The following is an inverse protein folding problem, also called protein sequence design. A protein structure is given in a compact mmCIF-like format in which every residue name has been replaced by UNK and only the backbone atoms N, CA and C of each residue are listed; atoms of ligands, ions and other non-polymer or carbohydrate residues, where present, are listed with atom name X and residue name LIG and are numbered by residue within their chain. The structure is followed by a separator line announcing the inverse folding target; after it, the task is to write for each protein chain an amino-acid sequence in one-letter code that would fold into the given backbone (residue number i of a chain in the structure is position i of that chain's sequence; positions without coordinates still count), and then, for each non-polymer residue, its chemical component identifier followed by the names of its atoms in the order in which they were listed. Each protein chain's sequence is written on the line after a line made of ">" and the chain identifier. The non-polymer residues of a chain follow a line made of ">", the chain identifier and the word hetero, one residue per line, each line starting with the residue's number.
data_IF_761521483978
#
_entry.id   IF_761521483978
#
_cell.length_a   1.000
_cell.length_b   1.000
_cell.length_c   1.000
_cell.angle_alpha   90.00
_cell.angle_beta   90.00
_cell.angle_gamma   90.00
#
_symmetry.space_group_name_H-M   'P 1'
#
loop_
_entity.id
_entity.type
_entity.pdbx_description
1 polymer ?
#
# COMPACT_ATOMS: atom_id res chain seq x y z
N UNK A 1 22.75 14.97 3.10
CA UNK A 1 21.27 15.30 1.67
C UNK A 1 20.90 13.84 2.63
N UNK A 2 20.26 14.09 3.23
CA UNK A 2 18.90 12.77 3.70
C UNK A 2 18.12 12.35 2.72
N UNK A 3 17.96 11.40 1.64
CA UNK A 3 17.46 11.41 0.64
C UNK A 3 16.24 10.40 1.45
N UNK A 4 14.92 11.16 1.58
CA UNK A 4 14.33 10.43 1.92
C UNK A 4 13.61 9.41 0.87
N UNK A 5 12.97 7.98 1.52
CA UNK A 5 12.44 7.62 0.23
C UNK A 5 11.44 8.21 -0.46
N UNK A 6 10.99 7.87 -1.49
CA UNK A 6 9.54 8.30 -1.74
C UNK A 6 8.42 7.59 -1.38
N UNK A 7 7.19 8.17 -1.29
CA UNK A 7 5.99 7.86 -0.52
C UNK A 7 5.55 6.59 -1.60
N UNK A 8 5.91 6.36 -2.65
CA UNK A 8 5.35 5.07 -3.23
C UNK A 8 6.00 3.90 -2.61
N UNK A 9 7.46 4.31 -2.66
CA UNK A 9 8.01 3.25 -1.84
C UNK A 9 7.66 2.87 -0.06
N UNK A 10 7.92 3.32 0.55
CA UNK A 10 6.70 3.69 1.92
C UNK A 10 5.89 2.90 1.61
N UNK A 11 5.08 3.03 1.01
CA UNK A 11 3.60 2.84 1.36
C UNK A 11 3.20 1.36 0.59
N UNK A 12 4.41 1.12 -0.67
CA UNK A 12 4.08 -0.38 -0.69
C UNK A 12 5.39 -1.03 0.53
N UNK A 13 5.75 -0.82 1.01
CA UNK A 13 6.64 -1.73 2.18
C UNK A 13 5.53 -1.62 3.32
N UNK A 14 4.54 -0.62 3.54
CA UNK A 14 3.68 -1.27 4.37
C UNK A 14 2.47 -1.84 4.26
N UNK A 15 2.14 -1.46 2.78
CA UNK A 15 1.24 -2.63 2.42
C UNK A 15 1.44 -3.99 2.43
N UNK A 16 3.04 -4.35 1.67
CA UNK A 16 3.19 -5.75 2.49
C UNK A 16 3.32 -6.03 4.10
N UNK A 17 3.84 -5.26 5.01
CA UNK A 17 3.38 -5.40 6.33
C UNK A 17 2.18 -5.95 6.31
N UNK A 18 1.14 -5.30 5.87
CA UNK A 18 -0.40 -5.60 5.71
C UNK A 18 -0.83 -6.83 5.66
N UNK A 19 -0.24 -7.29 4.10
CA UNK A 19 -0.36 -8.53 3.80
C UNK A 19 0.00 -9.43 4.42
N UNK A 20 1.04 -8.96 5.44
CA UNK A 20 1.20 -10.57 6.09
C UNK A 20 0.33 -10.79 7.42
N UNK A 21 -0.74 -10.12 7.66
CA UNK A 21 -1.71 -9.76 8.74
C UNK A 21 -2.85 -10.73 8.43
N UNK A 22 -2.62 -10.96 6.81
CA UNK A 22 -4.25 -11.70 6.07
C UNK A 22 -3.66 -13.20 6.36
N UNK A 23 -4.54 -14.10 6.12
CA UNK A 23 -4.51 -15.38 6.23
C UNK A 23 -3.68 -15.89 4.96
N UNK A 24 -2.50 -17.40 5.65
CA UNK A 24 -1.71 -17.63 4.53
C UNK A 24 -1.84 -17.70 3.16
N UNK A 25 -3.17 -18.11 2.68
CA UNK A 25 -3.54 -18.56 1.93
C UNK A 25 -3.54 -17.33 1.16
N UNK A 26 -4.34 -16.19 1.34
CA UNK A 26 -4.34 -14.88 0.73
C UNK A 26 -3.11 -14.26 0.26
N UNK A 27 -2.20 -14.40 1.04
CA UNK A 27 -1.06 -13.63 1.31
C UNK A 27 -0.56 -13.19 0.07
N UNK A 28 -0.05 -14.68 -0.62
CA UNK A 28 0.69 -14.44 -1.97
C UNK A 28 -0.02 -13.50 -3.44
N UNK A 29 -1.48 -13.86 -3.31
CA UNK A 29 -2.31 -13.13 -4.10
C UNK A 29 -2.16 -11.57 -3.91
N UNK A 30 -2.30 -10.98 -2.62
CA UNK A 30 -1.91 -9.74 -2.77
C UNK A 30 -0.74 -8.89 -2.69
N UNK A 31 0.26 -9.89 -2.05
CA UNK A 31 1.71 -9.49 -2.33
C UNK A 31 2.30 -9.12 -3.75
N UNK A 32 1.72 -10.11 -4.69
CA UNK A 32 1.57 -10.00 -6.31
C UNK A 32 0.60 -9.03 -6.93
N UNK A 33 -0.48 -8.74 -6.26
CA UNK A 33 -1.29 -7.81 -6.72
C UNK A 33 -0.61 -6.35 -6.04
N UNK A 34 -0.16 -6.23 -4.89
CA UNK A 34 0.68 -5.07 -4.66
C UNK A 34 1.97 -4.79 -5.48
N UNK A 35 2.68 -5.91 -5.84
CA UNK A 35 3.87 -5.38 -6.27
C UNK A 35 3.14 -4.96 -8.18
N UNK A 36 2.70 -5.53 -8.92
CA UNK A 36 2.14 -5.39 -10.24
C UNK A 36 1.45 -3.64 -9.76
N UNK A 37 1.01 -3.86 -8.95
CA UNK A 37 0.22 -2.34 -8.88
C UNK A 37 0.84 -0.58 -8.51
N UNK A 38 2.10 -1.26 -7.30
CA UNK A 38 3.43 -0.27 -7.35
C UNK A 38 4.53 0.10 -8.64
N UNK A 39 4.56 -1.49 -9.50
CA UNK A 39 5.57 -1.06 -10.66
C UNK A 39 4.87 -0.25 -11.17
N UNK A 40 3.66 0.08 -11.51
CA UNK A 40 3.36 1.29 -12.65
C UNK A 40 3.47 2.66 -11.79
N UNK A 41 3.93 2.58 -10.61
CA UNK A 41 4.16 4.02 -9.94
C UNK A 41 5.38 4.53 -9.88
N UNK A 42 6.24 3.86 -10.57
CA UNK A 42 7.78 4.20 -10.72
C UNK A 42 7.90 4.96 -11.91
N UNK A 43 6.96 4.81 -12.62
CA UNK A 43 7.30 5.49 -13.87
C UNK A 43 6.84 6.42 -14.22
N UNK A 44 5.30 6.86 -12.98
CA UNK A 44 4.87 8.31 -13.08
C UNK A 44 5.94 9.20 -12.20
N UNK A 45 6.08 10.64 -12.98
CA UNK A 45 6.48 12.04 -12.84
C UNK A 45 5.75 12.79 -12.49
N UNK A 46 4.09 12.82 -12.83
CA UNK A 46 3.08 13.19 -12.38
C UNK A 46 2.87 13.48 -10.94
N UNK A 47 3.36 14.77 -9.26
CA UNK A 47 2.61 14.14 -8.25
C UNK A 47 1.38 14.15 -7.92
N UNK A 48 0.11 14.70 -9.01
CA UNK A 48 -0.73 14.44 -8.75
C UNK A 48 -1.65 13.27 -8.96
N UNK A 49 -0.91 12.60 -10.18
CA UNK A 49 -1.33 10.97 -9.91
C UNK A 49 -0.94 10.28 -8.85
N UNK A 50 0.73 10.31 -8.49
CA UNK A 50 1.12 9.29 -7.88
C UNK A 50 0.39 9.83 -6.56
N UNK A 51 -0.45 11.01 -6.23
CA UNK A 51 -1.01 10.97 -5.07
C UNK A 51 -2.80 10.74 -4.82
N UNK A 52 -3.15 10.59 -6.03
CA UNK A 52 -4.70 10.01 -6.23
C UNK A 52 -3.99 8.04 -6.26
N UNK A 53 -3.12 7.65 -6.76
CA UNK A 53 -2.53 5.91 -6.86
C UNK A 53 -2.52 5.69 -5.10
N UNK A 54 -1.66 6.62 -4.27
CA UNK A 54 -1.85 6.40 -2.95
C UNK A 54 -2.92 6.02 -2.31
N UNK A 55 -3.65 7.05 -2.67
CA UNK A 55 -5.08 7.21 -2.03
C UNK A 55 -5.98 6.15 -2.30
N UNK A 56 -5.50 5.71 -3.60
CA UNK A 56 -6.24 4.70 -3.85
C UNK A 56 -5.73 2.90 -2.72
N UNK A 57 -4.13 3.20 -3.02
CA UNK A 57 -3.66 1.59 -2.66
C UNK A 57 -3.75 2.00 -0.66
N UNK A 58 -4.08 3.45 -0.15
CA UNK A 58 -4.62 3.10 1.25
C UNK A 58 -6.38 2.47 0.96
N UNK A 59 -7.56 2.72 0.29
CA UNK A 59 -8.51 2.98 0.44
C UNK A 59 -8.85 1.52 0.04
N UNK A 60 -8.00 0.71 -1.16
CA UNK A 60 -8.27 -0.79 -1.25
C UNK A 60 -7.59 -1.87 -0.26
N UNK A 61 -6.35 -1.01 0.21
CA UNK A 61 -5.67 -1.87 1.46
C UNK A 61 -6.72 -1.96 3.10
N UNK A 62 -7.43 -1.03 3.56
CA UNK A 62 -8.52 -0.65 3.81
C UNK A 62 -9.50 -2.07 3.87
N UNK A 63 -10.39 -2.30 2.50
CA UNK A 63 -10.63 -2.84 2.11
C UNK A 63 -10.52 -4.18 2.50
N UNK A 64 -9.26 -4.53 1.94
CA UNK A 64 -8.63 -6.38 1.74
C UNK A 64 -8.65 -6.56 3.61
N UNK A 65 -7.90 -5.30 3.90
CA UNK A 65 -8.08 -5.96 5.82
C UNK A 65 -9.75 -6.58 6.06
N UNK A 66 -10.30 -5.37 6.41
CA UNK A 66 -11.53 -5.22 6.31
C UNK A 66 -12.42 -6.75 6.00
N UNK A 67 -12.28 -7.03 4.43
CA UNK A 67 -12.65 -8.57 4.24
C UNK A 67 -12.05 -9.64 4.69
N UNK A 68 -11.10 -10.02 5.88
CA UNK A 68 -10.35 -10.82 6.44
C UNK A 68 -10.50 -10.84 8.09
N UNK A 69 -11.53 -9.88 8.30
CA UNK A 69 -11.35 -9.59 9.38
C UNK A 69 -10.51 -8.96 10.24
N UNK A 70 -9.67 -8.21 9.68
CA UNK A 70 -8.34 -7.78 10.22
C UNK A 70 -8.74 -5.89 10.90
N UNK A 71 -8.55 -5.64 11.83
CA UNK A 71 -8.69 -4.48 12.12
C UNK A 71 -8.46 -3.16 11.31
N UNK A 72 -9.11 -2.04 10.98
CA UNK A 72 -8.86 -0.84 10.03
C UNK A 72 -7.63 -0.10 11.09
N UNK A 73 -7.75 -0.22 12.01
CA UNK A 73 -6.68 0.51 12.59
C UNK A 73 -4.89 0.34 12.09
N UNK A 74 -4.95 -1.39 11.91
CA UNK A 74 -3.48 -1.86 11.07
C UNK A 74 -3.25 -0.94 10.01
N UNK A 75 -4.17 -0.02 9.53
CA UNK A 75 -3.62 0.69 8.27
C UNK A 75 -2.88 2.30 8.42
N UNK A 76 -3.55 2.74 9.80
CA UNK A 76 -2.91 4.08 10.10
C UNK A 76 -1.76 4.83 10.22
N UNK A 77 -0.68 3.35 10.14
CA UNK A 77 0.81 3.99 9.35
C UNK A 77 0.81 4.34 7.92
N UNK A 78 0.08 3.05 7.11
CA UNK A 78 -0.17 3.57 5.84
C UNK A 78 -1.28 4.88 5.28
N UNK A 79 -1.89 5.39 6.33
CA UNK A 79 -2.90 6.39 6.40
C UNK A 79 -1.76 7.85 5.53
N UNK A 80 -0.93 8.19 7.07
CA UNK A 80 -0.12 8.64 7.29
C UNK A 80 0.67 8.84 6.16
N UNK A 81 1.25 7.69 5.44
CA UNK A 81 2.27 7.37 4.37
C UNK A 81 1.61 8.41 3.14
N UNK A 82 0.07 7.42 2.77
CA UNK A 82 -0.47 8.58 1.70
C UNK A 82 -1.10 9.46 1.62
N UNK A 83 -0.47 9.94 2.61
CA UNK A 83 -1.24 12.10 3.14
C UNK A 83 -0.20 13.04 2.15
#
# INVERSE_FOLDING_TARGET
>A
MHMTRPASVRAYAEVLRLVRRLPPEARSYYSRFARENFATYNDEVDQSTISTLLARAYKHSCWVLSKYGVDKAAADKLKQICK
#
